data_IF_880529250234
#
_entry.id   IF_880529250234
#
_cell.length_a   1.000
_cell.length_b   1.000
_cell.length_c   1.000
_cell.angle_alpha   90.00
_cell.angle_beta   90.00
_cell.angle_gamma   90.00
#
_symmetry.space_group_name_H-M   'P 1'
#
loop_
_entity.id
_entity.type
_entity.pdbx_description
1 polymer ?
#
# COMPACT_ATOMS: atom_id res chain seq x y z
N UNK A 1 30.11 6.98 5.20
CA UNK A 1 28.72 6.06 5.64
C UNK A 1 28.41 6.46 6.70
N UNK A 2 27.03 6.76 6.82
CA UNK A 2 25.90 7.45 7.46
C UNK A 2 26.20 6.97 8.95
N UNK A 3 26.78 7.03 10.16
CA UNK A 3 26.70 6.27 11.70
C UNK A 3 25.66 6.65 12.52
N UNK A 4 25.37 7.96 12.14
CA UNK A 4 23.59 8.05 12.42
C UNK A 4 22.68 7.72 12.04
N UNK A 5 21.37 7.26 12.43
CA UNK A 5 19.60 7.06 11.85
C UNK A 5 19.10 8.77 11.64
N UNK A 6 18.85 9.00 10.43
CA UNK A 6 17.98 9.97 10.93
C UNK A 6 16.76 9.75 11.78
N UNK A 7 16.54 11.07 12.36
CA UNK A 7 15.36 11.62 13.42
C UNK A 7 14.18 11.30 12.16
N UNK A 8 12.93 10.49 13.21
CA UNK A 8 11.65 10.80 12.29
C UNK A 8 10.93 11.62 12.77
N UNK A 9 10.35 12.37 11.53
CA UNK A 9 9.80 13.41 12.00
C UNK A 9 8.03 13.27 12.45
N UNK A 10 7.74 13.69 13.30
CA UNK A 10 6.33 13.48 14.09
C UNK A 10 5.28 14.05 13.27
N UNK A 11 4.31 12.43 13.21
CA UNK A 11 3.40 12.79 11.78
C UNK A 11 2.43 13.40 12.96
N UNK A 12 1.70 14.24 12.40
CA UNK A 12 0.38 15.21 13.26
C UNK A 12 -0.95 13.79 12.51
N UNK A 13 -1.89 13.66 13.38
CA UNK A 13 -3.01 12.76 12.82
C UNK A 13 -3.69 13.88 11.80
N UNK A 14 -4.75 12.79 11.33
CA UNK A 14 -5.37 13.79 10.62
C UNK A 14 -6.55 14.24 11.29
N UNK A 15 -7.00 15.58 10.33
CA UNK A 15 -8.34 16.28 11.23
C UNK A 15 -9.50 15.75 11.40
N UNK A 16 -10.17 14.80 9.98
CA UNK A 16 -10.89 14.31 10.00
C UNK A 16 -11.30 13.22 10.81
N UNK A 17 -10.13 12.46 10.51
CA UNK A 17 -10.65 10.67 11.44
C UNK A 17 -9.64 10.63 12.19
N UNK A 18 -8.86 11.34 12.73
CA UNK A 18 -7.71 11.29 14.10
C UNK A 18 -6.65 10.59 13.98
N UNK A 19 -6.55 10.10 12.76
CA UNK A 19 -5.35 9.23 12.46
C UNK A 19 -4.43 9.16 11.70
N UNK A 20 -3.20 8.22 12.03
CA UNK A 20 -1.78 9.16 11.46
C UNK A 20 -1.34 7.93 10.45
N UNK A 21 -2.10 6.97 10.06
CA UNK A 21 -2.18 6.27 8.73
C UNK A 21 -2.69 6.91 7.69
N UNK A 22 -4.41 7.28 7.85
CA UNK A 22 -4.67 8.51 7.10
C UNK A 22 -3.45 9.53 6.67
N UNK A 23 -2.82 10.24 7.42
CA UNK A 23 -1.69 11.15 7.23
C UNK A 23 -0.56 10.88 6.19
N UNK A 24 -0.43 9.46 6.78
CA UNK A 24 0.67 8.95 6.26
C UNK A 24 0.45 8.48 4.51
N UNK A 25 -0.75 8.19 4.51
CA UNK A 25 -1.08 7.39 3.49
C UNK A 25 -1.95 8.89 2.26
N UNK A 26 -1.93 9.71 2.71
CA UNK A 26 -2.65 11.23 1.70
C UNK A 26 -0.85 11.76 1.45
N UNK A 27 0.23 11.73 2.55
CA UNK A 27 1.70 12.26 2.19
C UNK A 27 2.12 11.25 0.92
N UNK A 28 1.45 10.03 0.35
CA UNK A 28 2.18 9.73 -0.27
C UNK A 28 1.30 9.77 -1.51
N UNK A 29 0.04 9.72 -1.11
CA UNK A 29 -1.13 9.76 -2.48
C UNK A 29 -0.63 11.53 -3.36
N UNK A 30 -0.15 12.41 -2.17
CA UNK A 30 0.33 13.61 -3.14
C UNK A 30 1.63 14.01 -3.60
N UNK A 31 1.03 14.61 -4.83
CA UNK A 31 1.92 15.37 -5.80
C UNK A 31 2.25 16.57 -5.82
N UNK A 32 2.78 17.08 -6.71
CA UNK A 32 3.87 18.43 -6.14
C UNK A 32 3.60 19.72 -5.15
N UNK A 33 3.08 18.52 -3.97
CA UNK A 33 3.08 19.44 -2.70
C UNK A 33 1.64 19.80 -2.74
N UNK A 34 0.88 19.37 -3.14
CA UNK A 34 -0.69 19.73 -3.64
C UNK A 34 -1.45 19.00 -2.03
N UNK A 35 -1.14 19.18 -1.36
CA UNK A 35 -1.55 18.52 -0.01
C UNK A 35 -3.23 18.20 0.73
N UNK A 36 -3.75 19.79 0.52
CA UNK A 36 -5.02 19.68 0.29
C UNK A 36 -6.23 19.14 -0.68
N UNK A 37 -5.36 19.08 -1.75
CA UNK A 37 -6.38 18.49 -3.04
C UNK A 37 -5.88 16.84 -2.90
N UNK A 38 -4.73 15.87 -1.85
CA UNK A 38 -4.73 14.88 -1.93
C UNK A 38 -5.88 14.35 -0.41
N UNK A 39 -5.87 15.23 0.30
CA UNK A 39 -6.79 14.90 1.22
C UNK A 39 -8.56 15.10 0.66
N UNK A 40 -9.03 15.75 -0.18
CA UNK A 40 -10.16 15.99 -0.64
C UNK A 40 -10.24 14.65 -1.23
N UNK A 41 -9.16 14.17 -2.26
CA UNK A 41 -9.05 12.86 -2.95
C UNK A 41 -9.33 11.69 -2.14
N UNK A 42 -8.58 11.45 -0.97
CA UNK A 42 -9.22 10.25 0.02
C UNK A 42 -10.59 10.45 0.40
N UNK A 43 -10.92 11.49 1.26
CA UNK A 43 -12.38 11.93 1.85
C UNK A 43 -13.18 10.96 0.82
N UNK A 44 -13.22 12.12 -0.62
CA UNK A 44 -14.52 11.59 -1.60
C UNK A 44 -13.85 9.93 -1.29
N UNK A 45 -12.82 9.51 -1.93
CA UNK A 45 -12.72 7.84 -2.04
C UNK A 45 -13.52 7.18 -1.18
N UNK A 46 -13.42 7.56 0.39
CA UNK A 46 -13.78 7.03 1.64
C UNK A 46 -15.32 7.38 1.26
N UNK A 47 -15.80 7.92 1.14
CA UNK A 47 -17.11 8.71 1.14
C UNK A 47 -17.82 7.75 0.20
N UNK A 48 -17.04 7.59 -1.21
CA UNK A 48 -17.69 6.99 -2.14
C UNK A 48 -17.63 5.08 -1.84
N UNK A 49 -16.80 4.97 -1.02
CA UNK A 49 -16.96 3.08 -0.76
C UNK A 49 -17.79 2.78 0.26
N UNK A 50 -18.02 4.02 1.78
CA UNK A 50 -19.24 3.81 2.30
C UNK A 50 -20.61 4.03 1.63
N UNK A 51 -20.65 4.63 0.37
CA UNK A 51 -22.36 4.92 -0.42
C UNK A 51 -22.45 3.00 -1.00
N UNK A 52 -20.79 2.79 -1.58
CA UNK A 52 -21.13 1.41 -2.01
C UNK A 52 -21.41 0.14 -1.56
N UNK A 53 -21.03 0.12 -0.33
CA UNK A 53 -20.32 -0.85 0.40
C UNK A 53 -21.35 -0.66 1.96
N UNK A 54 -22.92 -0.30 1.79
CA UNK A 54 -23.56 -0.07 3.12
C UNK A 54 -23.42 -1.63 3.81
N UNK A 55 -23.86 -2.71 2.73
CA UNK A 55 -24.09 -3.88 3.38
C UNK A 55 -23.38 -4.11 4.38
N UNK A 56 -21.86 -3.44 4.17
CA UNK A 56 -21.01 -3.81 5.73
C UNK A 56 -20.97 -3.59 6.13
N UNK A 57 -21.65 -3.68 7.61
CA UNK A 57 -21.94 -3.54 8.83
C UNK A 57 -20.28 -2.98 9.43
N UNK A 58 -19.88 -1.97 8.90
CA UNK A 58 -18.07 -1.60 8.88
C UNK A 58 -18.02 0.03 8.77
N UNK A 59 -17.61 0.99 9.40
CA UNK A 59 -17.05 1.94 9.08
C UNK A 59 -16.17 2.17 7.81
N UNK A 60 -16.55 3.22 7.03
CA UNK A 60 -15.73 3.08 5.25
C UNK A 60 -14.33 3.01 5.71
N UNK A 61 -13.75 3.73 6.58
CA UNK A 61 -12.26 3.83 7.15
C UNK A 61 -12.27 2.46 7.55
N UNK A 62 -12.87 1.50 8.27
CA UNK A 62 -11.98 0.15 8.71
C UNK A 62 -12.12 -0.67 7.58
N UNK A 63 -12.91 -0.46 6.31
CA UNK A 63 -12.76 -1.38 4.87
C UNK A 63 -11.69 -0.88 4.54
N UNK A 64 -10.89 0.24 4.89
CA UNK A 64 -10.08 0.75 4.15
C UNK A 64 -8.55 0.43 4.60
N UNK A 65 -8.82 0.53 6.06
CA UNK A 65 -7.55 -0.34 6.59
C UNK A 65 -7.54 -2.19 6.47
N UNK A 66 -8.42 -2.40 6.35
CA UNK A 66 -8.67 -4.04 5.73
C UNK A 66 -8.44 -4.19 4.28
N UNK A 67 -8.44 -3.29 3.55
CA UNK A 67 -8.14 -3.34 2.43
C UNK A 67 -6.24 -3.56 2.30
N UNK A 68 -6.12 -2.25 2.95
CA UNK A 68 -4.80 -2.06 2.92
C UNK A 68 -3.69 -3.38 3.87
N UNK A 69 -4.38 -3.82 5.01
CA UNK A 69 -4.18 -5.25 5.42
C UNK A 69 -4.18 -6.01 4.29
N UNK A 70 -5.11 -6.32 3.54
CA UNK A 70 -5.09 -7.46 2.41
C UNK A 70 -4.13 -7.61 1.43
N UNK A 71 -3.27 -5.91 1.13
CA UNK A 71 -2.49 -5.90 0.26
C UNK A 71 -0.99 -5.68 1.10
N UNK A 72 -0.86 -5.82 2.27
CA UNK A 72 0.54 -5.68 2.97
C UNK A 72 1.43 -6.77 2.33
N UNK A 73 2.03 -6.69 2.10
CA UNK A 73 3.24 -8.22 1.78
C UNK A 73 3.99 -8.56 2.64
N UNK A 74 4.12 -9.74 2.93
CA UNK A 74 5.13 -10.14 3.80
C UNK A 74 6.49 -10.22 3.83
N UNK A 75 6.60 -11.02 2.17
CA UNK A 75 7.78 -10.91 1.71
C UNK A 75 8.00 -10.18 0.65
N UNK A 76 9.69 -10.07 0.35
CA UNK A 76 10.01 -9.07 -1.18
C UNK A 76 11.12 -10.00 -1.57
N UNK A 77 11.39 -9.67 -2.92
CA UNK A 77 12.06 -10.25 -3.76
C UNK A 77 13.52 -9.44 -3.90
N UNK A 78 14.82 -9.49 -3.61
CA UNK A 78 15.81 -8.83 -3.72
C UNK A 78 17.08 -9.12 -4.33
N UNK A 79 17.19 -8.32 -5.43
CA UNK A 79 18.19 -8.88 -6.72
C UNK A 79 19.34 -9.12 -5.86
N UNK A 80 20.22 -9.88 -5.72
CA UNK A 80 21.49 -10.39 -5.58
C UNK A 80 22.57 -10.92 -6.43
N UNK A 81 23.55 -10.83 -6.32
CA UNK A 81 24.81 -11.04 -7.17
C UNK A 81 25.69 -12.37 -6.46
N UNK A 82 25.68 -13.20 -6.87
CA UNK A 82 26.60 -14.03 -6.39
C UNK A 82 27.42 -14.74 -7.76
N UNK A 83 28.53 -14.70 -7.28
CA UNK A 83 29.49 -15.69 -8.37
C UNK A 83 29.06 -15.64 -9.96
N UNK A 84 28.76 -14.39 -10.26
CA UNK A 84 29.02 -13.69 -11.49
C UNK A 84 26.90 -13.47 -11.84
N UNK A 85 26.28 -14.50 -11.47
CA UNK A 85 24.77 -14.52 -11.82
C UNK A 85 23.98 -13.47 -10.88
N UNK A 86 23.01 -12.85 -11.14
CA UNK A 86 21.93 -12.04 -10.52
C UNK A 86 20.44 -12.91 -9.84
N UNK A 87 20.76 -13.05 -8.43
CA UNK A 87 19.80 -13.91 -8.18
C UNK A 87 18.27 -13.34 -7.11
N UNK A 88 17.03 -13.30 -7.64
CA UNK A 88 16.39 -12.97 -6.73
C UNK A 88 15.85 -13.80 -5.13
N UNK A 89 16.29 -13.18 -4.12
CA UNK A 89 16.49 -13.56 -3.11
C UNK A 89 15.42 -12.97 -2.18
N UNK A 90 14.65 -13.96 -1.62
CA UNK A 90 13.35 -13.51 -0.79
C UNK A 90 14.68 -13.12 0.72
N UNK A 91 13.54 -11.80 1.08
CA UNK A 91 13.44 -11.57 2.45
C UNK A 91 12.20 -10.87 2.74
N UNK A 92 12.28 -11.19 4.44
CA UNK A 92 10.99 -10.96 5.28
C UNK A 92 11.35 -9.15 5.02
N UNK A 93 10.10 -8.40 4.78
CA UNK A 93 9.97 -6.97 5.18
C UNK A 93 9.58 -6.45 6.28
N UNK A 94 10.02 -5.62 6.50
CA UNK A 94 10.23 -5.02 8.28
C UNK A 94 9.01 -4.09 8.59
N UNK A 95 7.88 -4.08 9.55
CA UNK A 95 6.43 -3.79 9.57
C UNK A 95 6.65 -2.34 9.28
N UNK A 96 6.80 -1.64 9.25
CA UNK A 96 7.17 0.21 8.95
C UNK A 96 6.98 -0.20 7.83
N UNK A 97 7.39 -0.82 6.71
CA UNK A 97 8.23 -1.15 5.13
C UNK A 97 7.09 -1.96 4.53
N UNK A 98 6.15 -2.45 5.40
CA UNK A 98 5.24 -3.33 4.61
C UNK A 98 3.92 -2.59 4.65
N UNK A 99 4.01 -1.59 5.74
CA UNK A 99 2.73 -0.57 5.29
C UNK A 99 3.13 0.62 4.29
N UNK A 100 3.76 0.40 4.07
CA UNK A 100 4.48 2.00 3.02
C UNK A 100 4.28 1.17 1.83
N UNK A 101 4.62 -0.27 1.15
CA UNK A 101 4.35 -0.85 0.16
C UNK A 101 3.25 -1.02 -0.25
N UNK A 102 2.38 -1.66 0.90
CA UNK A 102 0.53 -1.72 0.83
C UNK A 102 -0.03 -0.57 0.44
N UNK A 103 0.21 0.59 0.77
CA UNK A 103 0.43 2.32 0.24
C UNK A 103 0.51 2.40 -1.12
N UNK A 104 1.56 2.38 -1.73
CA UNK A 104 2.29 2.22 -2.70
C UNK A 104 1.74 1.58 -3.72
N UNK A 105 1.41 0.96 -3.46
CA UNK A 105 0.82 -0.30 -4.83
C UNK A 105 -1.10 0.08 -4.51
N UNK A 106 -1.38 0.82 -3.76
CA UNK A 106 -2.74 0.28 -3.39
C UNK A 106 -2.49 1.99 -4.30
N UNK A 107 -2.02 3.02 -4.24
CA UNK A 107 -2.11 4.36 -4.78
C UNK A 107 -1.63 3.92 -6.48
N UNK A 108 -0.63 3.38 -6.61
CA UNK A 108 0.11 3.04 -7.91
C UNK A 108 -1.23 2.33 -8.93
N UNK A 109 -1.72 1.31 -8.48
CA UNK A 109 -2.87 0.61 -9.28
C UNK A 109 -4.30 1.29 -9.32
N UNK A 110 -4.31 2.01 -8.29
CA UNK A 110 -5.74 3.12 -8.55
C UNK A 110 -5.36 4.54 -10.12
N UNK A 111 -4.43 4.57 -9.58
CA UNK A 111 -3.66 5.75 -10.71
C UNK A 111 -3.69 4.68 -12.22
N UNK A 112 -3.82 3.77 -12.60
CA UNK A 112 -3.72 2.93 -13.66
C UNK A 112 -4.95 2.52 -14.21
N UNK A 113 -6.02 2.75 -12.84
CA UNK A 113 -7.46 2.20 -13.49
C UNK A 113 -8.20 3.03 -13.97
N UNK A 114 -8.85 2.46 -14.92
CA UNK A 114 -9.89 3.24 -15.60
C UNK A 114 -11.15 4.04 -14.73
N UNK A 115 -11.24 5.19 -15.27
CA UNK A 115 -12.42 6.21 -14.57
C UNK A 115 -12.06 7.69 -14.44
N UNK A 116 -13.11 8.16 -14.32
CA UNK A 116 -13.33 9.82 -14.55
C UNK A 116 -12.43 10.63 -13.59
N UNK A 117 -12.32 10.39 -11.86
CA UNK A 117 -11.38 10.88 -11.17
C UNK A 117 -10.99 9.86 -10.38
N UNK A 118 -9.57 10.49 -9.63
CA UNK A 118 -8.32 9.85 -8.91
C UNK A 118 -9.40 9.08 -7.64
N UNK A 119 -10.23 9.97 -7.08
CA UNK A 119 -11.33 9.11 -6.10
C UNK A 119 -11.74 8.28 -6.27
N UNK A 120 -12.80 8.50 -7.37
CA UNK A 120 -13.50 7.15 -7.96
C UNK A 120 -12.63 5.78 -7.96
N UNK A 121 -11.25 6.34 -9.06
CA UNK A 121 -10.34 5.25 -9.30
C UNK A 121 -9.61 4.46 -7.90
N UNK A 122 -9.38 5.04 -6.68
CA UNK A 122 -9.16 4.90 -5.94
C UNK A 122 -10.39 4.28 -5.24
N UNK A 123 -11.12 4.47 -4.69
CA UNK A 123 -12.03 3.95 -4.16
C UNK A 123 -12.84 2.60 -4.58
N UNK A 124 -12.72 1.95 -5.99
CA UNK A 124 -13.27 1.35 -6.38
C UNK A 124 -11.75 0.30 -6.75
N UNK A 125 -10.30 0.63 -6.37
CA UNK A 125 -9.27 -0.84 -5.73
C UNK A 125 -9.07 -0.39 -4.57
N UNK A 126 -10.03 0.34 -3.36
CA UNK A 126 -10.33 -0.25 -1.99
C UNK A 126 -10.99 -1.30 -1.80
N UNK A 127 -12.28 -1.27 -2.87
CA UNK A 127 -13.29 -2.16 -3.14
C UNK A 127 -12.70 -3.59 -3.11
N UNK A 128 -12.43 -3.51 -3.99
CA UNK A 128 -11.56 -4.65 -4.93
C UNK A 128 -10.80 -5.14 -4.02
N UNK A 129 -9.43 -4.36 -3.38
CA UNK A 129 -9.01 -5.20 -2.07
C UNK A 129 -9.27 -5.67 -0.98
N UNK A 130 -10.68 -5.14 -1.19
CA UNK A 130 -11.06 -5.28 0.45
C UNK A 130 -11.55 -6.94 0.20
N UNK A 131 -12.11 -6.98 -1.00
CA UNK A 131 -12.88 -8.17 -1.26
C UNK A 131 -11.64 -9.18 -2.04
N UNK A 132 -9.94 -9.05 -1.14
CA UNK A 132 -8.97 -9.63 -2.02
C UNK A 132 -8.72 -9.90 -3.41
N UNK A 133 -9.24 -9.03 -4.49
CA UNK A 133 -9.29 -9.02 -5.57
C UNK A 133 -8.79 -7.37 -6.08
N UNK A 134 -8.24 -7.30 -7.33
CA UNK A 134 -7.78 -6.30 -8.10
C UNK A 134 -6.69 -6.43 -8.00
N UNK A 135 -5.75 -5.16 -8.72
CA UNK A 135 -4.55 -5.16 -9.19
C UNK A 135 -3.06 -5.13 -8.34
N UNK A 136 -3.53 -4.30 -7.00
CA UNK A 136 -2.94 -3.93 -5.75
C UNK A 136 -3.11 -5.56 -5.25
N UNK A 137 -3.97 -6.62 -5.05
CA UNK A 137 -3.61 -7.67 -3.96
C UNK A 137 -2.69 -8.85 -5.07
N UNK A 138 -3.61 -8.45 -6.28
CA UNK A 138 -2.86 -9.28 -7.26
C UNK A 138 -1.18 -8.92 -6.70
N UNK A 139 -0.36 -8.03 -7.00
CA UNK A 139 0.99 -7.76 -7.12
C UNK A 139 1.45 -8.25 -6.24
N UNK A 140 0.70 -8.58 -4.91
CA UNK A 140 0.94 -8.99 -3.06
C UNK A 140 1.54 -10.11 -3.48
N UNK A 141 0.59 -11.40 -4.77
CA UNK A 141 0.49 -12.48 -4.41
C UNK A 141 1.88 -12.72 -5.75
N UNK A 142 1.59 -12.48 -6.88
CA UNK A 142 2.84 -12.45 -7.38
C UNK A 142 4.38 -12.19 -6.92
N UNK A 143 4.64 -11.27 -5.88
CA UNK A 143 5.62 -11.42 -5.17
C UNK A 143 5.67 -12.50 -4.35
N UNK A 144 4.92 -12.63 -3.41
CA UNK A 144 4.78 -14.43 -2.84
C UNK A 144 5.07 -15.41 -3.13
N UNK A 145 4.45 -15.30 -4.33
CA UNK A 145 4.54 -16.67 -5.96
C UNK A 145 6.08 -16.53 -5.70
N UNK A 146 6.70 -15.28 -6.64
CA UNK A 146 8.40 -15.37 -6.65
C UNK A 146 9.13 -15.05 -5.46
N UNK A 147 8.77 -15.20 -4.30
CA UNK A 147 9.50 -15.10 -3.01
C UNK A 147 9.85 -17.09 -2.83
N UNK A 148 8.38 -18.02 -3.02
CA UNK A 148 8.30 -19.24 -2.98
C UNK A 148 9.07 -19.72 -4.26
N UNK A 149 8.98 -19.25 -5.08
CA UNK A 149 9.66 -20.25 -6.18
C UNK A 149 11.43 -20.03 -6.02
N UNK A 150 11.54 -19.06 -5.43
CA UNK A 150 13.36 -18.74 -4.79
C UNK A 150 13.41 -19.24 -3.63
N UNK A 151 12.87 -20.17 -2.83
CA UNK A 151 12.89 -20.17 -1.51
C UNK A 151 14.08 -20.97 -1.45
N UNK A 152 14.71 -21.74 -2.23
CA UNK A 152 16.56 -22.65 -2.16
C UNK A 152 17.19 -21.63 -1.76
N UNK A 153 17.15 -20.36 -1.84
CA UNK A 153 18.12 -18.97 -1.95
C UNK A 153 18.36 -18.90 -0.61
N UNK A 154 17.10 -18.56 -0.25
CA UNK A 154 17.50 -18.31 1.45
C UNK A 154 18.42 -18.79 2.23
N UNK A 155 18.73 -20.43 2.20
CA UNK A 155 19.71 -21.21 3.43
C UNK A 155 21.30 -21.32 2.10
N UNK A 156 21.26 -20.30 1.33
CA UNK A 156 22.91 -20.91 0.26
C UNK A 156 23.07 -19.22 0.75
N UNK A 157 22.99 -18.36 0.91
CA UNK A 157 23.33 -16.95 1.20
C UNK A 157 24.23 -16.01 2.77
#
# INVERSE_FOLDING_TARGET
MRKAKPKKRILLPDPKFGDVLVTRFVNNLMLDGKKSIAYNIFYDAVEIVGEKMKDADKAPLDIWKKALENITPQVEVKSRRVGGATFQVPTEVRPERKVSLAMRNLILYSRKRAGHSMAEKLAAEIQAAYNEEGAAFKRKEEMHRMAEANNCLLYTS
#
